data_IF_937262809610
#
_entry.id   IF_937262809610
#
_cell.length_a   1.000
_cell.length_b   1.000
_cell.length_c   1.000
_cell.angle_alpha   90.00
_cell.angle_beta   90.00
_cell.angle_gamma   90.00
#
_symmetry.space_group_name_H-M   'P 1'
#
loop_
_entity.id
_entity.type
_entity.pdbx_description
1 polymer ?
#
# COMPACT_ATOMS: atom_id res chain seq x y z
N UNK A 1 -16.38 0.10 -16.59
CA UNK A 1 -15.63 1.50 -15.90
C UNK A 1 -14.81 2.40 -16.60
N UNK A 2 -14.96 3.94 -16.78
CA UNK A 2 -14.32 4.62 -17.03
C UNK A 2 -13.20 4.20 -16.95
N UNK A 3 -12.26 4.04 -17.77
CA UNK A 3 -10.59 4.15 -17.84
C UNK A 3 -9.74 5.09 -17.06
N UNK A 4 -10.38 6.37 -16.56
CA UNK A 4 -9.68 7.34 -15.75
C UNK A 4 -9.82 6.75 -14.60
N UNK A 5 -11.35 6.25 -14.08
CA UNK A 5 -11.19 6.18 -12.36
C UNK A 5 -10.91 4.51 -12.30
N UNK A 6 -10.22 3.93 -13.38
CA UNK A 6 -9.28 2.81 -12.52
C UNK A 6 -7.58 3.49 -12.33
N UNK A 7 -7.50 4.63 -12.91
CA UNK A 7 -6.15 5.16 -13.14
C UNK A 7 -6.06 6.16 -11.64
N UNK A 8 -7.12 6.88 -11.49
CA UNK A 8 -7.43 7.35 -10.36
C UNK A 8 -7.42 6.23 -8.83
N UNK A 9 -8.13 5.71 -9.11
CA UNK A 9 -7.93 4.07 -8.05
C UNK A 9 -6.42 3.66 -7.61
N UNK A 10 -5.90 3.93 -8.65
CA UNK A 10 -4.26 3.32 -8.65
C UNK A 10 -3.21 4.42 -7.91
N UNK A 11 -3.53 5.85 -8.39
CA UNK A 11 -2.79 6.55 -8.27
C UNK A 11 -2.97 7.36 -6.87
N UNK A 12 -3.97 7.39 -6.14
CA UNK A 12 -4.46 7.74 -4.71
C UNK A 12 -3.91 6.74 -3.73
N UNK A 13 -3.47 5.74 -3.73
CA UNK A 13 -2.84 5.07 -2.64
C UNK A 13 -1.63 5.26 -2.95
N UNK A 14 -1.24 4.89 -4.40
CA UNK A 14 0.16 4.99 -4.41
C UNK A 14 1.16 6.47 -4.12
N UNK A 15 0.46 7.83 -4.87
CA UNK A 15 1.16 8.90 -3.99
C UNK A 15 1.49 8.71 -2.71
N UNK A 16 0.94 8.75 -1.55
CA UNK A 16 0.96 8.18 -0.29
C UNK A 16 2.08 7.25 0.35
N UNK A 17 2.28 6.29 -0.34
CA UNK A 17 3.00 5.03 -0.63
C UNK A 17 4.75 5.97 -0.61
N UNK A 18 4.91 6.49 -1.87
CA UNK A 18 5.78 6.88 -2.27
C UNK A 18 6.56 8.56 -1.31
N UNK A 19 5.92 9.32 -0.41
CA UNK A 19 5.72 10.44 0.07
C UNK A 19 5.91 9.63 1.82
N UNK A 20 5.71 8.68 2.02
CA UNK A 20 6.18 7.69 3.26
C UNK A 20 7.16 7.45 3.09
N UNK A 21 7.52 6.97 2.15
CA UNK A 21 8.88 6.32 1.71
C UNK A 21 10.01 7.12 1.77
N UNK A 22 10.40 8.25 1.71
CA UNK A 22 10.47 9.67 1.50
C UNK A 22 10.59 10.21 2.89
N UNK A 23 10.06 10.49 3.56
CA UNK A 23 9.34 10.93 4.75
C UNK A 23 10.49 9.98 5.49
N UNK A 24 10.34 8.45 5.79
CA UNK A 24 10.87 7.62 6.29
C UNK A 24 12.27 7.34 5.98
N UNK A 25 13.00 8.09 4.82
CA UNK A 25 14.67 8.10 4.47
C UNK A 25 14.85 9.52 5.46
N UNK A 26 14.12 10.59 5.11
CA UNK A 26 14.65 11.38 5.69
C UNK A 26 14.52 11.67 7.60
N UNK A 27 13.52 11.33 8.05
CA UNK A 27 13.24 11.03 9.58
C UNK A 27 14.32 10.07 10.43
N UNK A 28 14.70 11.20 11.23
CA UNK A 28 15.68 10.50 12.66
C UNK A 28 15.38 9.47 13.06
N UNK A 29 14.94 7.87 13.50
CA UNK A 29 14.16 7.56 14.63
C UNK A 29 14.90 7.54 15.48
N UNK A 30 15.91 7.97 15.85
CA UNK A 30 16.92 7.60 17.30
C UNK A 30 17.61 6.27 16.93
N UNK A 31 16.61 5.26 16.44
CA UNK A 31 17.68 3.59 16.81
C UNK A 31 16.97 2.77 14.88
N UNK A 32 17.66 1.81 14.60
CA UNK A 32 17.44 1.72 13.78
C UNK A 32 16.21 0.87 13.49
N UNK A 33 16.12 -0.53 14.72
CA UNK A 33 14.97 -1.02 14.87
C UNK A 33 13.29 -0.28 14.48
N UNK A 34 13.00 0.77 15.22
CA UNK A 34 12.48 2.16 15.18
C UNK A 34 11.86 1.98 13.31
N UNK A 35 12.97 2.37 12.76
CA UNK A 35 13.30 2.59 10.83
C UNK A 35 12.67 1.68 10.74
N UNK A 36 13.14 0.61 10.80
CA UNK A 36 13.17 -1.20 10.24
C UNK A 36 11.63 -1.15 10.13
N UNK A 37 10.76 -1.34 11.66
CA UNK A 37 9.62 -1.19 11.95
C UNK A 37 8.55 -0.38 11.26
N UNK A 38 9.21 0.87 10.95
CA UNK A 38 8.08 1.78 9.98
C UNK A 38 8.51 1.65 8.66
N UNK A 39 9.54 1.04 8.24
CA UNK A 39 9.38 0.19 6.76
C UNK A 39 8.74 -1.11 6.28
N UNK A 40 8.78 -1.61 7.11
CA UNK A 40 7.66 -2.80 7.44
C UNK A 40 6.32 -2.09 6.93
N UNK A 41 5.97 -1.80 7.74
CA UNK A 41 4.68 -1.00 7.75
C UNK A 41 4.02 -0.20 6.76
N UNK A 42 5.20 0.15 6.18
CA UNK A 42 5.19 1.16 4.54
C UNK A 42 5.07 0.51 3.42
N UNK A 43 5.49 -1.07 3.05
CA UNK A 43 5.78 -1.81 2.33
C UNK A 43 4.82 -2.97 2.46
N UNK A 44 4.58 -3.30 3.35
CA UNK A 44 3.64 -4.11 3.71
C UNK A 44 1.98 -3.76 4.02
N UNK A 45 1.95 -2.48 4.11
CA UNK A 45 0.11 -2.33 4.09
C UNK A 45 -0.17 -2.18 2.73
N UNK A 46 0.24 -2.22 1.90
CA UNK A 46 -0.66 -2.11 -0.01
C UNK A 46 -0.77 -3.72 -0.13
N UNK A 47 0.06 -4.55 0.68
CA UNK A 47 0.31 -5.99 0.27
C UNK A 47 -0.78 -6.84 1.33
N UNK A 48 -1.16 -6.11 2.35
CA UNK A 48 -2.31 -6.49 3.46
C UNK A 48 -3.77 -5.96 2.17
N UNK A 49 -3.68 -5.21 1.64
CA UNK A 49 -5.23 -4.59 0.87
C UNK A 49 -5.46 -6.32 -0.19
N UNK A 50 -4.26 -6.07 -0.75
CA UNK A 50 -4.25 -7.27 -2.21
C UNK A 50 -4.39 -8.74 -1.61
N UNK A 51 -3.85 -9.08 -0.07
CA UNK A 51 -4.21 -10.63 0.70
C UNK A 51 -5.73 -10.66 1.28
N UNK A 52 -6.27 -9.61 1.85
CA UNK A 52 -7.54 -9.64 1.90
C UNK A 52 -8.54 -9.79 0.39
N UNK A 53 -8.34 -9.19 -0.59
CA UNK A 53 -8.98 -9.02 -1.79
C UNK A 53 -8.61 -10.99 -1.76
N UNK A 54 -7.21 -11.41 -1.78
CA UNK A 54 -7.32 -12.53 -2.39
C UNK A 54 -8.06 -14.04 -1.70
N UNK A 55 -7.77 -13.49 0.04
CA UNK A 55 -8.61 -14.24 0.55
C UNK A 55 -10.27 -14.14 0.68
N UNK A 56 -10.64 -13.17 0.87
CA UNK A 56 -12.77 -12.99 1.01
C UNK A 56 -12.92 -12.29 -0.37
N UNK A 57 -12.45 -11.60 -1.03
CA UNK A 57 -12.67 -11.24 -1.93
C UNK A 57 -12.85 -11.97 -3.53
N UNK A 58 -12.00 -12.73 -3.39
CA UNK A 58 -11.82 -13.70 -4.62
C UNK A 58 -12.67 -14.76 -4.91
N UNK A 59 -13.26 -15.69 -4.24
CA UNK A 59 -14.00 -16.35 -3.59
C UNK A 59 -15.72 -16.05 -4.14
N UNK A 60 -15.50 -14.30 -4.08
CA UNK A 60 -16.84 -13.75 -4.30
C UNK A 60 -17.26 -13.25 -5.86
N UNK A 61 -16.07 -13.46 -6.81
CA UNK A 61 -16.57 -13.08 -8.03
C UNK A 61 -16.56 -13.99 -9.13
N UNK A 62 -18.34 -14.08 -9.71
CA UNK A 62 -18.81 -14.64 -10.54
C UNK A 62 -18.01 -14.09 -11.73
N UNK A 63 -17.13 -15.02 -12.30
CA UNK A 63 -16.81 -14.42 -13.86
C UNK A 63 -18.01 -14.36 -14.72
N UNK A 64 -18.99 -13.69 -15.42
CA UNK A 64 -19.83 -13.98 -16.47
C UNK A 64 -19.21 -13.85 -17.54
#
# INVERSE_FOLDING_TARGET
>A
MSHGLILLMLILPMVPTFWAIVDLAHRDFGTLRKKALWGVFVVFLPCLGGLVYLIFGRSQGTRS
#
